data_IF_506548345661
#
_entry.id   IF_506548345661
#
_cell.length_a   1.000
_cell.length_b   1.000
_cell.length_c   1.000
_cell.angle_alpha   90.00
_cell.angle_beta   90.00
_cell.angle_gamma   90.00
#
_symmetry.space_group_name_H-M   'P 1'
#
loop_
_entity.id
_entity.type
_entity.pdbx_description
1 polymer ?
#
# COMPACT_ATOMS: atom_id res chain seq x y z
N UNK A 1 13.10 -3.03 2.37
CA UNK A 1 11.52 -3.38 2.86
C UNK A 1 10.26 -3.27 2.02
N UNK A 2 9.34 -3.38 2.25
CA UNK A 2 8.08 -3.57 1.63
C UNK A 2 7.10 -2.42 2.27
N UNK A 3 6.88 -1.48 1.62
CA UNK A 3 5.34 -0.71 2.56
C UNK A 3 4.61 -0.57 1.16
N UNK A 4 3.26 -1.35 2.22
CA UNK A 4 2.04 -1.97 1.43
C UNK A 4 0.85 -0.96 1.99
N UNK A 5 0.54 -0.19 1.05
CA UNK A 5 -0.53 0.86 1.54
C UNK A 5 -2.48 0.06 1.16
N UNK A 6 -3.14 -0.59 2.18
CA UNK A 6 -4.07 -0.61 1.83
C UNK A 6 -5.22 0.13 2.19
N UNK A 7 -6.35 0.27 2.15
CA UNK A 7 -7.84 0.81 2.30
C UNK A 7 -8.84 0.83 1.13
N UNK A 8 -10.14 1.24 1.60
CA UNK A 8 -10.91 1.40 0.21
C UNK A 8 -10.35 2.73 -0.87
N UNK A 9 -10.68 2.35 -2.07
CA UNK A 9 -10.77 4.12 -2.57
C UNK A 9 -11.01 5.54 -2.21
N UNK A 10 -10.36 6.17 -2.86
CA UNK A 10 -10.43 7.86 -1.60
C UNK A 10 -9.68 7.70 -0.50
N UNK A 11 -9.29 6.57 0.35
CA UNK A 11 -8.90 6.73 1.52
C UNK A 11 -7.47 7.44 1.93
N UNK A 12 -6.80 7.64 0.59
CA UNK A 12 -5.63 8.56 0.86
C UNK A 12 -4.21 8.09 0.70
N UNK A 13 -3.95 6.71 0.44
CA UNK A 13 -3.13 5.40 0.20
C UNK A 13 -2.07 6.14 -0.66
N UNK A 14 -2.10 6.73 -1.96
CA UNK A 14 -1.15 7.29 -3.35
C UNK A 14 -0.74 8.84 -2.47
N UNK A 15 -1.58 9.47 -1.69
CA UNK A 15 -0.92 10.78 -1.25
C UNK A 15 0.08 10.01 0.14
N UNK A 16 -0.10 9.43 0.82
CA UNK A 16 0.53 9.06 1.84
C UNK A 16 1.77 8.19 1.84
N UNK A 17 1.70 7.06 0.30
CA UNK A 17 2.93 6.20 0.00
C UNK A 17 3.69 7.89 -0.71
N UNK A 18 3.34 8.48 -1.29
CA UNK A 18 4.27 9.31 -2.05
C UNK A 18 4.82 10.64 -1.27
N UNK A 19 4.34 10.44 0.08
CA UNK A 19 4.84 11.33 1.27
C UNK A 19 6.17 10.33 1.78
N UNK A 20 5.79 8.87 2.43
CA UNK A 20 6.79 8.13 2.48
C UNK A 20 8.10 8.51 1.43
N UNK A 21 7.65 8.17 0.41
CA UNK A 21 8.72 8.04 -0.27
C UNK A 21 9.91 9.54 -0.60
N UNK A 22 9.14 10.35 -0.62
CA UNK A 22 9.52 11.99 0.23
C UNK A 22 10.39 11.33 1.48
N UNK A 23 10.27 11.25 2.18
CA UNK A 23 10.44 11.11 3.66
C UNK A 23 12.05 10.26 3.33
N UNK A 24 11.15 8.59 2.97
CA UNK A 24 12.71 7.58 2.53
C UNK A 24 13.84 8.75 2.07
N UNK A 25 13.59 8.93 0.94
CA UNK A 25 14.82 9.92 0.32
C UNK A 25 15.61 11.23 0.49
N UNK A 26 14.80 11.57 1.83
CA UNK A 26 15.91 12.87 2.58
C UNK A 26 16.09 11.76 3.99
N UNK A 27 16.25 10.91 4.11
CA UNK A 27 16.73 10.24 5.43
C UNK A 27 17.52 10.02 4.88
N UNK A 28 18.92 10.16 5.97
CA UNK A 28 20.60 9.86 5.70
C UNK A 28 20.61 8.51 5.91
N UNK A 29 19.80 7.86 6.61
CA UNK A 29 20.65 6.33 6.33
C UNK A 29 20.20 5.34 5.29
N UNK A 30 19.01 5.97 4.24
CA UNK A 30 18.40 4.83 3.26
C UNK A 30 18.79 6.18 1.87
N UNK A 31 19.99 6.68 1.89
CA UNK A 31 20.20 7.82 1.10
C UNK A 31 21.04 6.82 -0.63
N UNK A 32 21.40 5.31 -0.25
CA UNK A 32 21.90 4.42 -0.97
C UNK A 32 20.43 3.45 -1.33
N UNK A 33 19.52 3.41 -0.60
CA UNK A 33 18.40 2.54 -1.64
C UNK A 33 17.75 3.46 -2.51
N UNK A 34 17.37 2.98 -3.37
CA UNK A 34 16.26 3.50 -4.54
C UNK A 34 14.95 2.92 -3.67
N UNK A 35 14.14 3.51 -4.08
CA UNK A 35 12.82 3.38 -3.36
C UNK A 35 11.55 3.24 -4.72
N UNK A 36 11.27 2.32 -5.08
CA UNK A 36 9.62 2.23 -6.13
C UNK A 36 8.44 2.90 -5.99
N UNK A 37 7.71 3.28 -6.61
CA UNK A 37 6.44 3.35 -6.02
C UNK A 37 5.76 2.62 -7.15
N UNK A 38 4.67 2.17 -6.99
CA UNK A 38 3.91 0.94 -7.72
C UNK A 38 2.40 1.36 -7.28
N UNK A 39 1.53 2.17 -7.84
CA UNK A 39 -0.11 2.31 -7.70
C UNK A 39 -0.57 1.81 -8.36
N UNK A 40 -1.54 1.16 -7.77
CA UNK A 40 -2.67 0.14 -8.41
C UNK A 40 -3.38 0.56 -9.57
N UNK A 41 -3.70 1.98 -9.37
CA UNK A 41 -4.34 2.51 -10.56
C UNK A 41 -3.67 2.48 -12.09
N UNK A 42 -2.44 2.91 -11.84
CA UNK A 42 -1.18 3.07 -13.18
C UNK A 42 -1.06 1.38 -13.38
N UNK A 43 -0.68 1.08 -12.06
CA UNK A 43 -0.86 -0.76 -12.73
C UNK A 43 -1.44 -1.61 -13.37
N UNK A 44 -3.20 -0.78 -13.24
CA UNK A 44 -4.09 -1.15 -13.95
C UNK A 44 -4.39 -0.47 -15.15
N UNK A 45 -3.58 0.04 -15.56
CA UNK A 45 -3.51 1.11 -17.24
C UNK A 45 -1.88 0.38 -17.82
N UNK A 46 -1.56 0.13 -17.24
CA UNK A 46 0.09 -0.85 -17.28
C UNK A 46 -0.36 -2.18 -17.97
N UNK A 47 -1.32 -2.52 -17.14
CA UNK A 47 -1.73 -4.56 -17.68
C UNK A 47 -3.11 -4.15 -18.53
N UNK A 48 -3.45 -2.96 -18.73
CA UNK A 48 -4.91 -3.13 -19.49
C UNK A 48 -5.99 -3.70 -18.59
N UNK A 49 -5.65 -3.67 -17.31
CA UNK A 49 -6.59 -4.59 -16.43
C UNK A 49 -8.07 -3.46 -16.18
N UNK A 50 -9.20 -3.79 -16.55
CA UNK A 50 -10.37 -2.50 -16.55
C UNK A 50 -11.37 -3.76 -16.14
N UNK A 51 -10.75 -4.79 -15.19
CA UNK A 51 -11.86 -5.65 -14.75
C UNK A 51 -11.68 -5.17 -12.92
N UNK A 52 -13.32 -4.91 -12.63
CA UNK A 52 -13.17 -4.63 -11.13
C UNK A 52 -13.78 -5.93 -10.38
N UNK A 53 -14.18 -6.77 -11.13
CA UNK A 53 -14.50 -7.97 -10.34
C UNK A 53 -13.93 -8.51 -9.37
N UNK A 54 -14.12 -9.31 -8.21
CA UNK A 54 -13.56 -9.89 -7.23
C UNK A 54 -12.22 -10.60 -7.92
N UNK A 55 -12.49 -11.12 -9.38
CA UNK A 55 -11.41 -12.15 -9.69
C UNK A 55 -10.53 -10.74 -11.03
N UNK A 56 -11.02 -10.12 -11.33
CA UNK A 56 -9.93 -8.89 -11.80
C UNK A 56 -9.02 -8.02 -10.97
N UNK A 57 -10.19 -8.13 -9.39
CA UNK A 57 -9.10 -7.44 -8.53
C UNK A 57 -7.99 -8.38 -7.64
N UNK A 58 -8.14 -9.42 -8.09
CA UNK A 58 -6.92 -10.51 -7.52
C UNK A 58 -5.83 -10.79 -8.18
N UNK A 59 -6.55 -10.65 -9.64
CA UNK A 59 -5.15 -10.60 -10.99
C UNK A 59 -4.37 -9.46 -10.51
N UNK A 60 -5.04 -8.40 -10.72
CA UNK A 60 -4.03 -6.70 -9.84
C UNK A 60 -3.42 -6.86 -8.95
N UNK A 61 -4.11 -7.69 -7.59
CA UNK A 61 -3.15 -7.57 -6.72
C UNK A 61 -1.65 -8.86 -7.04
N UNK A 62 -1.63 -9.74 -7.44
CA UNK A 62 -0.92 -11.00 -7.89
C UNK A 62 0.19 -10.07 -8.84
N UNK A 63 -0.53 -9.17 -9.76
CA UNK A 63 0.70 -8.61 -10.28
C UNK A 63 1.86 -7.59 -9.54
N UNK A 64 0.62 -6.67 -8.58
CA UNK A 64 1.35 -6.29 -8.08
C UNK A 64 2.66 -6.93 -7.02
N UNK A 65 2.37 -7.73 -6.39
CA UNK A 65 2.64 -8.75 -5.62
C UNK A 65 4.08 -9.18 -6.32
N UNK A 66 4.02 -9.85 -7.65
CA UNK A 66 5.26 -10.06 -8.48
C UNK A 66 6.07 -9.05 -8.11
N UNK A 67 5.99 -7.97 -8.93
CA UNK A 67 6.55 -7.09 -9.48
C UNK A 67 7.30 -6.52 -7.88
N UNK A 68 6.64 -6.45 -6.77
CA UNK A 68 7.48 -5.87 -5.79
C UNK A 68 8.22 -6.86 -5.11
N UNK A 69 7.63 -8.12 -5.34
CA UNK A 69 8.90 -8.78 -4.62
C UNK A 69 10.03 -8.88 -5.50
N UNK A 70 10.11 -9.11 -7.46
CA UNK A 70 10.81 -8.74 -7.79
C UNK A 70 11.90 -8.11 -7.60
N UNK A 71 11.28 -5.69 -7.22
CA UNK A 71 11.38 -5.00 -7.14
C UNK A 71 12.55 -5.55 -5.83
N UNK A 72 11.97 -5.62 -4.81
CA UNK A 72 12.22 -5.89 -3.29
C UNK A 72 13.95 -6.99 -3.45
N UNK A 73 13.84 -7.88 -4.06
CA UNK A 73 15.12 -8.88 -4.40
C UNK A 73 16.23 -8.30 -4.58
N UNK A 74 15.69 -6.73 -6.00
CA UNK A 74 17.14 -6.54 -6.05
C UNK A 74 18.05 -5.11 -5.27
N UNK A 75 17.33 -5.65 -3.98
CA UNK A 75 17.60 -4.60 -3.01
C UNK A 75 17.29 -3.27 -2.34
N UNK A 76 15.87 -3.06 -3.64
CA UNK A 76 15.11 -1.91 -3.29
C UNK A 76 14.09 -2.24 -2.51
N UNK A 77 13.76 -0.72 -1.91
CA UNK A 77 12.51 -0.53 -1.12
C UNK A 77 11.41 -0.42 -2.04
N UNK A 78 9.95 -1.00 -1.90
CA UNK A 78 8.84 -0.86 -2.79
C UNK A 78 7.36 -0.03 -1.85
N UNK A 79 6.98 0.97 -2.23
CA UNK A 79 6.02 1.88 -1.93
C UNK A 79 5.09 1.26 -2.44
N UNK A 80 3.32 0.42 -2.18
CA UNK A 80 2.75 -0.35 -3.02
C UNK A 80 1.42 0.72 -2.27
N UNK A 81 0.39 1.18 -3.17
CA UNK A 81 -0.75 1.83 -2.62
C UNK A 81 -1.82 0.93 -3.97
N UNK A 82 -2.52 0.24 -3.01
CA UNK A 82 -3.84 -0.64 -4.09
C UNK A 82 -4.58 -0.89 -2.58
N UNK A 83 -6.01 -1.05 -2.98
CA UNK A 83 -7.19 -1.46 -2.57
C UNK A 83 -6.86 -2.99 -1.69
N UNK A 84 -6.64 -4.06 -2.22
CA UNK A 84 -6.10 -5.71 -2.26
C UNK A 84 -7.68 -5.66 -1.23
N UNK A 85 -8.46 -5.93 -1.47
CA UNK A 85 -9.63 -6.35 -0.54
C UNK A 85 -9.37 -7.77 0.11
N UNK A 86 -9.01 -8.83 -0.34
CA UNK A 86 -9.00 -10.22 -0.26
C UNK A 86 -8.03 -10.04 1.19
N UNK A 87 -8.20 -10.01 2.99
CA UNK A 87 -7.40 -9.99 3.53
C UNK A 87 -6.24 -11.42 3.62
N UNK A 88 -6.75 -12.32 3.05
CA UNK A 88 -5.66 -13.20 2.88
C UNK A 88 -4.67 -13.51 1.58
N UNK A 89 -4.93 -12.49 0.52
CA UNK A 89 -3.95 -12.41 0.18
C UNK A 89 -2.92 -11.60 0.31
N UNK A 90 -3.06 -10.88 1.10
CA UNK A 90 -1.89 -9.57 1.74
C UNK A 90 -1.38 -10.78 3.01
N UNK A 91 -2.32 -11.72 3.55
CA UNK A 91 -1.53 -12.02 5.02
C UNK A 91 -0.18 -13.36 3.86
N UNK A 92 -1.15 -13.96 3.03
CA UNK A 92 0.01 -14.53 1.85
C UNK A 92 1.15 -14.36 1.83
N UNK A 93 1.09 -13.01 1.10
CA UNK A 93 1.99 -12.25 0.48
C UNK A 93 2.87 -11.81 2.02
N UNK A 94 2.35 -11.27 3.05
CA UNK A 94 3.21 -10.80 4.12
C UNK A 94 4.34 -12.01 4.70
N UNK A 95 3.79 -13.23 4.84
CA UNK A 95 4.57 -14.19 4.60
C UNK A 95 5.49 -14.79 3.90
N UNK A 96 5.37 -14.24 2.50
CA UNK A 96 6.12 -14.79 1.26
C UNK A 96 7.02 -14.09 1.67
N UNK A 97 7.21 -12.64 2.16
CA UNK A 97 7.84 -11.36 2.04
C UNK A 97 9.18 -11.27 3.52
N UNK A 98 8.36 -12.10 4.24
CA UNK A 98 8.72 -11.93 5.36
C UNK A 98 8.29 -10.71 6.61
N UNK A 99 8.11 -10.73 7.61
CA UNK A 99 7.20 -9.61 8.77
C UNK A 99 8.40 -8.67 8.62
N UNK A 100 9.92 -9.18 8.29
CA UNK A 100 10.50 -8.18 9.15
C UNK A 100 11.07 -6.93 7.80
N UNK A 101 10.20 -7.50 6.54
CA UNK A 101 10.74 -7.06 5.21
C UNK A 101 9.38 -6.42 4.94
N UNK A 102 8.12 -6.44 5.55
CA UNK A 102 7.06 -6.06 5.41
C UNK A 102 6.31 -5.17 6.10
N UNK A 103 6.17 -4.21 6.03
CA UNK A 103 5.82 -2.90 6.90
C UNK A 103 3.85 -2.46 6.24
N UNK A 104 2.74 -3.04 6.76
CA UNK A 104 1.42 -3.06 6.16
C UNK A 104 0.88 -1.50 6.89
N UNK A 105 0.27 -0.75 5.94
CA UNK A 105 -0.69 0.36 6.71
C UNK A 105 -2.09 0.34 5.90
N UNK A 106 -3.03 0.71 6.87
CA UNK A 106 -4.37 0.32 6.78
C UNK A 106 -4.62 1.88 6.71
N UNK A 107 -5.06 2.57 5.76
CA UNK A 107 -5.63 3.85 5.71
C UNK A 107 -7.31 3.66 5.70
N UNK A 108 -7.94 4.43 6.43
CA UNK A 108 -9.32 4.22 6.24
C UNK A 108 -9.20 6.55 6.46
N UNK A 109 -10.86 6.20 6.08
CA UNK A 109 -11.26 7.74 6.35
C UNK A 109 -12.59 7.90 6.37
N UNK A 110 -13.31 8.20 7.65
CA UNK A 110 -14.64 8.40 8.48
C UNK A 110 -15.47 9.12 7.47
N UNK A 111 -14.63 10.55 7.08
CA UNK A 111 -15.73 11.70 5.81
C UNK A 111 -16.05 10.85 4.52
N UNK A 112 -16.87 11.27 4.14
CA UNK A 112 -17.60 10.87 2.48
C UNK A 112 -16.50 11.71 2.05
N UNK A 113 -16.38 10.91 0.82
CA UNK A 113 -15.03 10.87 -0.35
C UNK A 113 -15.62 11.30 -1.96
N UNK A 114 -15.33 11.38 -2.45
CA UNK A 114 -15.77 11.44 -4.20
C UNK A 114 -15.71 9.79 -4.56
N UNK A 115 -15.34 9.06 -3.95
CA UNK A 115 -14.35 7.66 -4.69
C UNK A 115 -15.26 6.80 -3.76
N UNK A 116 -16.39 7.07 -3.01
CA UNK A 116 -16.90 6.60 -1.88
C UNK A 116 -17.65 5.76 -3.15
N UNK A 117 -18.76 5.72 -4.21
CA UNK A 117 -18.84 5.04 -4.94
C UNK A 117 -18.42 3.85 -5.19
N UNK A 118 -16.76 3.92 -5.08
CA UNK A 118 -16.36 2.70 -6.02
C UNK A 118 -15.50 2.00 -4.88
N UNK A 119 -16.15 1.96 -3.91
CA UNK A 119 -15.95 1.14 -2.35
C UNK A 119 -16.17 -0.16 -2.85
N UNK A 120 -15.22 -1.12 -2.60
CA UNK A 120 -14.82 -2.86 -2.26
C UNK A 120 -16.25 -3.39 -1.62
N UNK A 121 -17.22 -3.76 -1.42
CA UNK A 121 -17.89 -3.82 -0.60
C UNK A 121 -17.50 -5.74 0.12
N UNK A 122 -16.59 -5.99 0.06
CA UNK A 122 -15.90 -7.32 0.40
C UNK A 122 -14.70 -6.97 0.48
N UNK A 123 -14.23 -5.65 0.95
CA UNK A 123 -12.72 -5.38 1.50
C UNK A 123 -13.13 -5.65 2.77
N UNK A 124 -11.89 -6.51 3.48
CA UNK A 124 -11.87 -7.17 4.63
C UNK A 124 -10.69 -5.84 5.09
N UNK A 125 -10.27 -5.76 6.45
CA UNK A 125 -9.06 -4.72 7.04
C UNK A 125 -8.25 -5.54 7.65
N UNK A 126 -6.88 -5.63 7.80
CA UNK A 126 -5.98 -6.39 8.20
C UNK A 126 -6.34 -6.39 9.89
N UNK A 127 -5.65 -7.66 10.13
CA UNK A 127 -6.13 -7.65 11.93
C UNK A 127 -4.95 -8.23 12.56
N UNK A 128 -4.04 -8.05 12.06
CA UNK A 128 -2.33 -8.77 12.52
C UNK A 128 -1.31 -7.96 11.74
N UNK A 129 -0.42 -7.72 12.80
CA UNK A 129 0.94 -6.68 12.38
C UNK A 129 0.75 -5.57 11.04
N UNK A 130 -0.15 -4.68 11.35
CA UNK A 130 -0.04 -3.09 10.36
C UNK A 130 -0.50 -2.20 11.34
N UNK A 131 0.06 -1.52 10.62
CA UNK A 131 -0.59 0.17 10.96
C UNK A 131 -1.61 0.89 10.89
N UNK A 132 -2.21 1.51 11.96
CA UNK A 132 -3.64 2.13 11.44
C UNK A 132 -3.65 3.26 11.50
N UNK A 133 -4.07 3.74 10.29
CA UNK A 133 -3.57 5.06 9.87
C UNK A 133 -5.29 5.82 9.25
N UNK A 134 -6.12 7.02 10.58
CA UNK A 134 -7.06 7.44 10.03
C UNK A 134 -7.12 8.74 9.15
N UNK A 135 -7.00 8.97 8.33
CA UNK A 135 -6.43 10.34 7.50
C UNK A 135 -7.89 11.11 7.49
N UNK A 136 -8.91 10.95 8.22
CA UNK A 136 -9.93 12.14 8.79
C UNK A 136 -9.29 12.65 9.98
N UNK A 137 -8.68 12.23 10.25
CA UNK A 137 -7.91 12.97 11.85
C UNK A 137 -6.53 12.93 12.07
N UNK A 138 -5.69 11.77 11.23
CA UNK A 138 -4.14 12.05 10.99
C UNK A 138 -4.10 13.45 9.94
N UNK A 139 -3.20 14.13 10.18
CA UNK A 139 -2.52 14.91 9.28
C UNK A 139 -1.28 13.91 8.31
N UNK A 140 -0.96 13.78 7.43
CA UNK A 140 0.37 13.33 6.44
C UNK A 140 1.49 13.47 7.37
N UNK A 141 1.78 14.61 8.22
CA UNK A 141 2.85 14.76 9.21
C UNK A 141 2.70 14.07 10.44
N UNK A 142 1.94 13.86 11.08
CA UNK A 142 1.43 12.51 12.10
C UNK A 142 1.82 11.26 11.61
N UNK A 143 1.54 10.70 10.59
CA UNK A 143 1.51 9.96 9.89
C UNK A 143 3.18 9.46 9.78
N UNK A 144 4.02 10.40 9.30
CA UNK A 144 5.62 10.42 9.29
C UNK A 144 6.20 9.94 10.74
N UNK A 145 5.42 10.70 11.91
CA UNK A 145 6.40 10.87 12.89
C UNK A 145 6.08 9.03 13.69
N UNK A 146 5.37 8.42 12.86
CA UNK A 146 4.63 6.82 14.02
C UNK A 146 5.99 5.84 12.82
N UNK A 147 6.65 6.63 11.94
CA UNK A 147 7.43 5.91 10.95
C UNK A 147 8.95 6.05 11.63
N UNK A 148 8.86 7.01 12.39
CA UNK A 148 9.95 7.60 13.27
C UNK A 148 10.70 6.69 14.20
N UNK A 149 9.42 5.99 15.09
CA UNK A 149 9.67 5.53 15.70
C UNK A 149 9.57 3.91 15.94
N UNK A 150 9.34 3.30 14.69
CA UNK A 150 9.75 2.61 14.35
C UNK A 150 11.20 1.91 13.34
#
# INVERSE_FOLDING_TARGET
>A
MVYWFTGQPGSGKTVLGKKLIEFLKTEKRNWRRTVFHLDGDDLRELTVNKDYTPKGREINIRNAQMITEYIHKTGCDVVVSLVAPPRWLREEFKERIGLENFQEFYIHCSDPRERDHFHSKNYEAPQTEFMDVDTTKDNPLTFLSLIHEC
#
